data_IF_201467185151
#
_entry.id   IF_201467185151
#
_cell.length_a   1.000
_cell.length_b   1.000
_cell.length_c   1.000
_cell.angle_alpha   90.00
_cell.angle_beta   90.00
_cell.angle_gamma   90.00
#
_symmetry.space_group_name_H-M   'P 1'
#
loop_
_entity.id
_entity.type
_entity.pdbx_description
1 polymer ?
#
# COMPACT_ATOMS: atom_id res chain seq x y z
N UNK A 1 -7.00 5.73 36.11
CA UNK A 1 -6.42 5.08 34.76
C UNK A 1 -5.43 5.79 33.52
N UNK A 2 -4.01 5.76 34.07
CA UNK A 2 -3.27 6.60 33.50
C UNK A 2 -2.78 5.41 32.80
N UNK A 3 -2.96 4.84 31.78
CA UNK A 3 -1.70 3.76 31.02
C UNK A 3 -0.64 4.15 30.84
N UNK A 4 0.67 3.59 31.27
CA UNK A 4 2.10 3.04 31.10
C UNK A 4 2.89 4.19 30.23
N UNK A 5 2.10 3.75 28.81
CA UNK A 5 2.78 4.43 27.42
C UNK A 5 2.23 5.94 27.44
N UNK A 6 1.27 6.98 28.60
CA UNK A 6 1.11 8.15 28.58
C UNK A 6 -0.51 8.14 28.37
N UNK A 7 -0.78 7.53 27.10
CA UNK A 7 -2.00 7.67 25.85
C UNK A 7 -2.81 6.67 25.72
N UNK A 8 -3.61 6.87 25.34
CA UNK A 8 -5.19 5.78 24.34
C UNK A 8 -5.21 5.67 23.15
N UNK A 9 -5.29 4.81 22.69
CA UNK A 9 -5.55 4.72 21.19
C UNK A 9 -6.33 4.05 20.69
N UNK A 10 -7.45 4.36 19.62
CA UNK A 10 -8.35 3.87 19.12
C UNK A 10 -8.63 4.04 17.53
N UNK A 11 -8.36 2.79 16.79
CA UNK A 11 -8.68 3.10 15.45
C UNK A 11 -8.79 1.81 14.62
N UNK A 12 -10.13 0.94 14.87
CA UNK A 12 -9.95 -0.53 14.05
C UNK A 12 -9.24 -1.26 14.24
N UNK A 13 -8.08 -1.13 15.11
CA UNK A 13 -6.92 -2.23 15.30
C UNK A 13 -7.89 -3.28 15.82
N UNK A 14 -7.00 -4.50 15.66
CA UNK A 14 -7.29 -5.71 16.49
C UNK A 14 -7.37 -5.25 18.36
N UNK A 15 -8.48 -6.00 19.17
CA UNK A 15 -8.63 -5.74 20.26
C UNK A 15 -7.66 -6.11 21.65
N UNK A 16 -7.17 -7.05 21.13
CA UNK A 16 -6.50 -7.79 21.94
C UNK A 16 -4.87 -8.58 21.02
N UNK A 17 -4.06 -8.99 22.20
CA UNK A 17 -3.16 -9.01 21.60
C UNK A 17 -2.88 -10.63 21.38
N UNK A 18 -1.54 -10.84 20.80
CA UNK A 18 -1.13 -12.64 20.66
C UNK A 18 -1.11 -13.42 21.89
N UNK A 19 -1.40 -12.61 22.66
CA UNK A 19 -1.58 -13.33 24.36
C UNK A 19 -3.44 -14.00 24.68
N UNK A 20 -3.74 -12.97 23.70
CA UNK A 20 -5.31 -13.69 24.02
C UNK A 20 -5.93 -14.98 23.74
N UNK A 21 -6.24 -15.65 24.53
CA UNK A 21 -6.68 -17.02 24.23
C UNK A 21 -7.82 -17.86 23.63
N UNK A 22 -8.57 -16.70 23.10
CA UNK A 22 -9.35 -16.88 22.45
C UNK A 22 -9.47 -16.34 20.73
N UNK A 23 -10.40 -17.44 19.78
CA UNK A 23 -10.07 -16.44 18.15
C UNK A 23 -11.60 -14.96 18.76
N UNK A 24 -10.82 -14.29 17.83
CA UNK A 24 -11.61 -12.91 17.72
C UNK A 24 -12.01 -12.84 15.98
N UNK A 25 -12.61 -12.99 16.04
CA UNK A 25 -13.05 -12.77 14.56
C UNK A 25 -13.34 -11.14 14.60
N UNK A 26 -12.74 -10.59 13.32
CA UNK A 26 -13.15 -8.97 12.68
C UNK A 26 -12.46 -9.00 11.17
N UNK A 27 -12.38 -8.15 10.87
CA UNK A 27 -11.67 -7.05 9.75
C UNK A 27 -11.28 -5.84 10.55
N UNK A 28 -10.09 -5.98 10.79
CA UNK A 28 -9.14 -5.12 11.40
C UNK A 28 -8.10 -3.96 10.65
N UNK A 29 -8.44 -2.91 10.79
CA UNK A 29 -7.31 -1.83 9.91
C UNK A 29 -5.91 -1.85 10.33
N UNK A 30 -4.83 -2.67 9.36
CA UNK A 30 -3.31 -2.26 10.17
C UNK A 30 -2.64 -1.05 10.35
N UNK A 31 -2.81 0.01 9.59
CA UNK A 31 -2.23 0.83 8.93
C UNK A 31 -2.31 1.92 10.53
N UNK A 32 -3.48 2.56 9.41
CA UNK A 32 -4.16 3.50 10.83
C UNK A 32 -3.77 3.75 12.46
N UNK A 33 -3.66 2.78 13.19
CA UNK A 33 -3.38 2.66 14.90
C UNK A 33 -2.13 2.75 14.74
N UNK A 34 -1.66 2.19 14.03
CA UNK A 34 0.36 1.94 13.99
C UNK A 34 0.58 3.20 13.92
N UNK A 35 0.18 4.38 12.78
CA UNK A 35 0.19 5.71 12.44
C UNK A 35 0.16 6.55 13.58
N UNK A 36 -1.24 6.47 13.72
CA UNK A 36 -1.46 7.11 15.31
C UNK A 36 -0.18 7.02 16.64
N UNK A 37 -0.58 5.58 16.98
CA UNK A 37 0.58 5.41 17.92
C UNK A 37 2.23 5.94 17.63
N UNK A 38 2.56 5.69 16.50
CA UNK A 38 3.59 6.55 16.08
C UNK A 38 4.00 7.66 16.63
N UNK A 39 2.82 8.20 15.95
CA UNK A 39 2.71 9.49 16.22
C UNK A 39 2.81 10.15 17.72
N UNK A 40 2.23 9.30 18.08
CA UNK A 40 1.94 9.76 19.98
C UNK A 40 2.62 9.24 20.90
N UNK A 41 3.29 8.37 20.78
CA UNK A 41 4.85 8.12 21.44
C UNK A 41 5.77 8.71 20.36
N UNK A 42 6.24 9.73 19.77
CA UNK A 42 7.09 10.80 19.83
C UNK A 42 6.82 12.08 20.35
N UNK A 43 5.33 12.57 20.69
CA UNK A 43 4.87 13.91 21.27
C UNK A 43 5.42 13.77 22.45
N UNK A 44 6.05 14.41 23.14
CA UNK A 44 6.47 15.49 24.23
C UNK A 44 5.37 16.31 25.06
N UNK A 45 4.62 16.21 25.67
CA UNK A 45 3.71 17.50 25.97
C UNK A 45 2.58 17.85 24.76
N UNK A 46 1.12 16.66 24.63
CA UNK A 46 0.53 17.09 23.58
C UNK A 46 0.17 18.32 23.77
N UNK A 47 -0.32 19.00 22.96
CA UNK A 47 -1.11 19.97 23.13
C UNK A 47 -2.48 19.59 21.85
N UNK A 48 -3.02 20.75 22.41
CA UNK A 48 -4.63 20.70 21.44
C UNK A 48 -4.33 20.37 19.69
N UNK A 49 -3.19 21.47 19.40
CA UNK A 49 -3.02 21.56 18.25
C UNK A 49 -2.27 20.29 17.49
N UNK A 50 -1.58 19.58 18.70
CA UNK A 50 -0.99 18.15 17.97
C UNK A 50 -2.00 17.45 17.31
N UNK A 51 -2.93 17.41 18.52
CA UNK A 51 -3.93 16.53 18.21
C UNK A 51 -5.16 17.00 16.85
N UNK A 52 -5.14 18.28 16.81
CA UNK A 52 -5.63 18.53 15.40
C UNK A 52 -4.94 18.34 13.70
N UNK A 53 -3.37 18.64 14.14
CA UNK A 53 -2.35 18.06 13.65
C UNK A 53 -2.91 16.46 12.82
N UNK A 54 -2.54 15.65 14.09
CA UNK A 54 -2.91 14.25 14.09
C UNK A 54 -3.92 14.02 13.57
N UNK A 55 -5.38 14.34 12.94
CA UNK A 55 -6.31 14.36 12.81
C UNK A 55 -6.51 14.11 11.08
N UNK A 56 -5.47 15.52 10.75
CA UNK A 56 -5.37 15.76 9.41
C UNK A 56 -3.87 14.99 8.65
N UNK A 57 -2.99 14.08 9.59
CA UNK A 57 -2.39 13.18 8.95
C UNK A 57 -2.56 12.19 7.73
N UNK A 58 -2.39 12.62 6.57
CA UNK A 58 -2.64 11.95 5.04
C UNK A 58 -1.26 10.88 4.94
N UNK A 59 -0.50 10.76 5.85
CA UNK A 59 0.69 9.74 5.81
C UNK A 59 0.09 8.38 5.46
N UNK A 60 0.84 8.11 4.39
CA UNK A 60 0.07 6.69 3.85
C UNK A 60 1.64 5.46 4.36
N UNK A 61 1.39 4.70 5.48
CA UNK A 61 1.91 4.00 6.20
C UNK A 61 2.19 2.59 4.92
N UNK A 62 0.79 2.40 4.64
CA UNK A 62 1.22 1.19 3.32
C UNK A 62 2.24 1.46 2.79
N UNK A 63 2.74 2.91 1.76
CA UNK A 63 2.98 3.11 0.98
C UNK A 63 4.55 3.04 1.06
N UNK A 64 4.98 3.60 2.82
CA UNK A 64 5.97 3.38 3.07
C UNK A 64 6.82 2.58 3.28
N UNK A 65 6.04 1.59 3.62
CA UNK A 65 6.40 -0.35 4.11
C UNK A 65 6.23 -0.79 2.92
N UNK A 66 5.45 -0.54 1.51
CA UNK A 66 5.74 -1.70 0.33
C UNK A 66 6.77 -0.90 -0.73
N UNK A 67 6.36 0.26 -0.80
CA UNK A 67 6.67 1.31 -1.94
C UNK A 67 8.65 0.77 -2.65
N UNK A 68 9.51 0.82 -1.01
CA UNK A 68 10.76 0.96 -1.03
C UNK A 68 11.18 -0.56 -1.95
N UNK A 69 10.52 -1.79 -1.40
CA UNK A 69 10.24 -3.24 -1.77
C UNK A 69 9.91 -3.75 -3.48
N UNK A 70 8.87 -2.28 -3.93
CA UNK A 70 8.42 -2.76 -4.76
C UNK A 70 9.30 -2.21 -5.67
N UNK A 71 9.76 -0.71 -5.27
CA UNK A 71 11.07 -0.43 -5.95
C UNK A 71 12.29 -0.95 -6.57
N UNK A 72 12.55 -1.32 -5.63
CA UNK A 72 13.64 -2.40 -5.52
C UNK A 72 13.61 -3.44 -6.56
N UNK A 73 12.23 -4.36 -7.17
CA UNK A 73 12.11 -5.29 -8.08
C UNK A 73 12.17 -4.68 -9.03
N UNK A 74 12.69 -3.60 -9.83
CA UNK A 74 11.85 -2.45 -11.05
C UNK A 74 13.42 -2.73 -11.93
N UNK A 75 13.21 -3.33 -13.05
CA UNK A 75 14.44 -3.07 -14.32
C UNK A 75 14.24 -2.13 -14.83
N UNK A 76 15.42 -1.13 -13.99
CA UNK A 76 15.21 0.12 -15.15
C UNK A 76 15.44 0.38 -16.44
N UNK A 77 16.54 -0.44 -16.64
CA UNK A 77 17.25 -1.08 -18.32
C UNK A 77 16.04 -1.12 -19.31
N UNK A 78 14.47 -1.52 -18.80
CA UNK A 78 13.54 -1.76 -19.59
C UNK A 78 12.69 -0.71 -19.54
N UNK A 79 12.62 0.34 -18.91
CA UNK A 79 12.24 1.54 -18.73
C UNK A 79 12.01 2.69 -20.14
N UNK A 80 10.81 3.20 -20.46
CA UNK A 80 10.93 3.94 -21.55
C UNK A 80 11.00 5.55 -20.65
N UNK A 81 11.04 6.75 -21.40
CA UNK A 81 11.30 8.00 -20.47
C UNK A 81 10.19 8.64 -19.88
N UNK A 82 9.11 8.25 -19.85
CA UNK A 82 7.80 8.47 -18.97
C UNK A 82 7.64 7.44 -17.94
N UNK A 83 8.15 6.47 -18.16
CA UNK A 83 8.14 5.43 -17.20
C UNK A 83 9.38 5.76 -15.83
N UNK A 84 10.40 6.64 -16.29
CA UNK A 84 11.48 6.59 -15.58
C UNK A 84 11.06 7.91 -15.18
N UNK A 85 10.49 8.79 -15.43
CA UNK A 85 10.29 9.95 -15.08
C UNK A 85 9.10 9.43 -13.41
N UNK A 86 8.52 9.10 -13.75
CA UNK A 86 7.55 7.99 -12.53
C UNK A 86 8.05 7.71 -11.71
N UNK A 87 9.20 6.47 -12.73
CA UNK A 87 9.42 5.88 -11.11
C UNK A 87 10.52 6.80 -10.07
N UNK A 88 11.26 8.02 -10.94
CA UNK A 88 12.23 8.77 -9.93
C UNK A 88 11.46 9.61 -9.13
N UNK A 89 9.37 9.76 -9.45
CA UNK A 89 8.66 10.68 -8.39
C UNK A 89 8.37 9.90 -7.46
N UNK A 90 8.13 8.47 -7.78
CA UNK A 90 7.87 7.48 -6.57
C UNK A 90 8.99 7.46 -5.45
N UNK A 91 10.29 7.42 -6.35
CA UNK A 91 11.61 7.20 -5.58
C UNK A 91 11.64 8.45 -4.51
N UNK A 92 11.32 9.70 -4.97
CA UNK A 92 11.31 10.88 -4.20
C UNK A 92 9.95 11.35 -3.16
N UNK A 93 9.23 10.15 -3.19
CA UNK A 93 7.70 10.60 -2.29
C UNK A 93 8.06 10.49 -0.83
N UNK A 94 7.39 11.67 -0.02
CA UNK A 94 7.69 11.53 1.50
C UNK A 94 6.13 10.55 1.63
N UNK A 95 5.49 9.82 1.21
CA UNK A 95 4.62 8.90 1.64
C UNK A 95 3.47 10.21 2.09
N UNK A 96 3.40 11.64 2.04
CA UNK A 96 2.28 11.99 2.07
C UNK A 96 1.22 12.08 1.04
N UNK A 97 -0.28 12.05 1.19
CA UNK A 97 -1.20 11.83 -0.12
C UNK A 97 -2.33 12.95 0.21
N UNK A 98 -1.35 14.16 -0.07
CA UNK A 98 -1.87 15.44 -0.48
C UNK A 98 -2.94 15.56 -1.86
N UNK A 99 -3.97 16.33 -1.94
CA UNK A 99 -4.88 16.36 -2.95
C UNK A 99 -4.23 16.85 -4.34
N UNK A 100 -3.22 17.72 -4.11
CA UNK A 100 -2.24 18.41 -5.28
C UNK A 100 -0.90 17.38 -5.62
N UNK A 101 -1.32 16.03 -5.07
CA UNK A 101 -0.17 15.56 -5.61
C UNK A 101 -0.31 14.09 -6.33
N UNK A 102 0.77 13.93 -7.46
CA UNK A 102 0.49 12.81 -8.51
C UNK A 102 0.87 11.31 -7.79
N UNK A 103 1.89 11.79 -7.22
CA UNK A 103 2.81 10.45 -6.82
C UNK A 103 1.89 9.42 -6.37
N UNK A 104 0.68 9.85 -5.11
CA UNK A 104 0.00 8.86 -4.30
C UNK A 104 -0.70 8.32 -5.37
N UNK A 105 -1.44 8.63 -6.21
CA UNK A 105 -1.98 7.83 -7.64
C UNK A 105 -1.67 7.27 -8.16
N UNK A 106 -0.17 7.12 -8.63
CA UNK A 106 1.06 6.51 -9.03
C UNK A 106 1.27 5.24 -8.08
N UNK A 107 1.50 5.36 -7.04
CA UNK A 107 1.05 4.17 -5.90
C UNK A 107 -0.24 3.19 -5.64
N UNK A 108 -0.82 4.05 -5.53
CA UNK A 108 -2.40 3.42 -5.33
C UNK A 108 -2.86 2.36 -6.40
N UNK A 109 -2.49 3.33 -7.60
CA UNK A 109 -3.34 3.06 -8.66
C UNK A 109 -2.04 1.41 -9.18
N UNK A 110 -0.77 1.63 -8.76
CA UNK A 110 0.38 0.47 -9.07
C UNK A 110 -0.27 -0.46 -8.15
N UNK A 111 -0.49 -0.24 -6.80
CA UNK A 111 -1.19 -1.48 -5.90
C UNK A 111 -1.94 -2.09 -6.36
N UNK A 112 -2.80 -1.19 -6.73
CA UNK A 112 -4.46 -1.89 -7.17
C UNK A 112 -3.78 -2.61 -8.69
N UNK A 113 -3.29 -2.77 -9.52
CA UNK A 113 -2.75 -3.27 -10.57
C UNK A 113 -2.19 -4.87 -10.12
N UNK A 114 -1.02 -4.76 -9.34
CA UNK A 114 -0.32 -5.57 -8.47
C UNK A 114 -1.14 -6.55 -7.60
N UNK A 115 -2.14 -6.19 -7.06
CA UNK A 115 -3.66 -7.20 -6.03
C UNK A 115 -4.43 -7.68 -7.24
N UNK A 116 -4.33 -7.18 -8.51
CA UNK A 116 -5.34 -7.79 -9.22
C UNK A 116 -4.85 -9.10 -9.86
N UNK A 117 -3.15 -8.87 -10.45
CA UNK A 117 -2.48 -10.07 -11.03
C UNK A 117 -2.09 -10.92 -9.93
N UNK A 118 -1.88 -11.07 -8.71
CA UNK A 118 -1.16 -11.44 -7.94
C UNK A 118 -2.33 -12.69 -7.50
N UNK A 119 -3.64 -12.02 -7.58
CA UNK A 119 -4.66 -12.94 -7.29
C UNK A 119 -5.49 -12.99 -7.82
N UNK A 120 -5.92 -13.61 -9.14
CA UNK A 120 -6.15 -13.44 -10.71
C UNK A 120 -6.52 -14.81 -10.39
N UNK A 121 -6.34 -15.53 -9.55
CA UNK A 121 -7.42 -16.80 -8.93
C UNK A 121 -8.46 -16.67 -9.08
N UNK A 122 -8.26 -15.54 -7.53
CA UNK A 122 -9.84 -15.15 -6.22
C UNK A 122 -10.91 -14.58 -7.44
N UNK A 123 -10.53 -13.79 -8.53
CA UNK A 123 -11.11 -13.22 -9.74
C UNK A 123 -12.13 -14.51 -10.52
N UNK A 124 -11.94 -15.20 -10.58
CA UNK A 124 -12.81 -15.92 -11.60
C UNK A 124 -13.69 -17.36 -10.96
N UNK A 125 -13.78 -17.48 -9.86
CA UNK A 125 -14.45 -18.39 -9.01
C UNK A 125 -15.83 -18.20 -8.56
N UNK A 126 -15.92 -16.88 -7.95
CA UNK A 126 -17.22 -16.46 -7.80
C UNK A 126 -17.05 -17.14 -5.59
N UNK A 127 -15.87 -17.16 -5.26
CA UNK A 127 -15.29 -18.05 -4.05
C UNK A 127 -15.81 -16.85 -2.85
N UNK A 128 -16.52 -17.29 -2.08
CA UNK A 128 -16.52 -17.02 -0.35
C UNK A 128 -15.50 -16.49 0.65
N UNK A 129 -13.93 -16.90 -0.42
CA UNK A 129 -13.08 -16.96 0.11
C UNK A 129 -12.55 -15.31 0.17
N UNK A 130 -11.90 -14.80 1.04
CA UNK A 130 -11.26 -13.17 0.58
C UNK A 130 -9.74 -13.23 0.21
N UNK A 131 -9.65 -12.12 -0.94
CA UNK A 131 -8.40 -11.87 -0.98
C UNK A 131 -7.63 -11.64 -0.04
N UNK A 132 -6.12 -11.55 0.04
CA UNK A 132 -5.48 -11.43 0.97
C UNK A 132 -5.66 -9.44 1.37
N UNK A 133 -5.66 -9.24 2.47
CA UNK A 133 -5.45 -8.02 3.07
C UNK A 133 -4.21 -7.06 2.15
N UNK A 134 -3.89 -5.77 2.29
CA UNK A 134 -2.68 -5.36 1.69
C UNK A 134 -1.52 -5.19 2.57
N UNK A 135 -1.38 -5.71 3.93
CA UNK A 135 -1.01 -6.27 5.02
C UNK A 135 -0.20 -7.27 4.71
N UNK A 136 -0.93 -8.62 4.51
CA UNK A 136 -1.42 -10.38 4.21
C UNK A 136 -0.04 -10.07 3.00
N UNK A 137 -1.20 -8.91 1.78
CA UNK A 137 -0.28 -9.55 0.40
C UNK A 137 1.39 -8.33 0.34
N UNK A 138 1.62 -7.46 1.47
CA UNK A 138 2.80 -7.10 1.23
C UNK A 138 4.03 -8.10 2.00
N UNK A 139 3.74 -8.56 2.97
CA UNK A 139 4.02 -9.56 3.87
C UNK A 139 4.36 -10.84 3.04
N UNK A 140 3.54 -11.35 2.62
CA UNK A 140 3.64 -13.02 1.25
C UNK A 140 4.64 -12.32 0.48
N UNK A 141 4.70 -11.06 -0.59
CA UNK A 141 5.67 -10.70 -1.17
C UNK A 141 7.15 -10.60 -1.03
N UNK A 142 7.03 -10.21 0.13
CA UNK A 142 8.28 -9.65 0.95
C UNK A 142 8.78 -11.69 1.40
N UNK A 143 8.37 -11.97 1.53
CA UNK A 143 8.92 -13.06 2.69
C UNK A 143 8.49 -14.64 1.75
N UNK A 144 7.57 -14.74 1.06
CA UNK A 144 7.13 -15.84 0.45
C UNK A 144 7.34 -15.45 -0.88
N UNK A 145 8.93 -15.37 -1.73
CA UNK A 145 8.64 -15.10 -2.84
C UNK A 145 8.48 -15.65 -4.26
N UNK A 146 8.62 -16.97 -3.27
CA UNK A 146 7.93 -18.55 -4.66
C UNK A 146 6.69 -18.92 -3.95
N UNK A 147 5.90 -18.37 -3.31
CA UNK A 147 4.31 -18.23 -3.19
C UNK A 147 3.53 -19.01 -4.36
N UNK A 148 3.18 -19.90 -4.05
CA UNK A 148 2.38 -20.77 -5.88
C UNK A 148 1.35 -19.67 -6.21
N UNK A 149 0.32 -18.90 -5.78
CA UNK A 149 -0.61 -17.69 -6.42
C UNK A 149 0.37 -16.71 -6.43
N UNK A 150 1.38 -16.19 -6.50
CA UNK A 150 2.49 -15.44 -7.63
C UNK A 150 2.11 -15.19 -8.90
N UNK A 151 1.97 -16.81 -9.03
CA UNK A 151 1.77 -17.26 -10.62
C UNK A 151 0.84 -16.64 -11.56
N UNK A 152 0.87 -15.90 -12.52
CA UNK A 152 -0.21 -15.28 -13.46
C UNK A 152 -1.19 -16.82 -13.96
N UNK A 153 -1.94 -16.74 -13.84
CA UNK A 153 -3.15 -18.30 -14.01
C UNK A 153 -3.18 -18.19 -15.53
N UNK A 154 -2.87 -16.85 -16.16
CA UNK A 154 -3.13 -17.17 -18.20
C UNK A 154 -1.58 -16.94 -18.87
N UNK A 155 -0.77 -17.18 -18.04
CA UNK A 155 0.34 -17.41 -18.83
C UNK A 155 1.20 -18.70 -19.15
N UNK A 156 1.94 -19.01 -19.63
CA UNK A 156 2.62 -20.45 -19.72
C UNK A 156 3.78 -20.17 -18.44
N UNK A 157 3.81 -18.92 -18.27
CA UNK A 157 5.12 -18.86 -17.15
C UNK A 157 5.52 -18.70 -15.84
N UNK A 158 6.25 -19.49 -14.82
CA UNK A 158 5.85 -18.62 -13.35
C UNK A 158 6.53 -17.77 -13.28
N UNK A 159 5.82 -16.79 -13.05
CA UNK A 159 5.78 -15.35 -12.53
C UNK A 159 6.64 -15.17 -11.46
N UNK A 160 7.49 -14.74 -11.05
CA UNK A 160 8.38 -14.05 -9.64
C UNK A 160 8.02 -13.27 -9.28
N UNK A 161 7.96 -12.79 -8.15
CA UNK A 161 7.86 -11.50 -7.33
C UNK A 161 8.50 -10.00 -8.30
N UNK A 162 9.51 -10.15 -8.80
CA UNK A 162 9.93 -9.24 -9.53
C UNK A 162 8.87 -9.15 -11.22
N UNK A 163 8.84 -9.79 -11.46
CA UNK A 163 7.64 -9.77 -13.22
C UNK A 163 6.30 -9.27 -12.67
N UNK A 164 5.82 -9.69 -11.52
CA UNK A 164 4.48 -9.01 -10.68
C UNK A 164 4.95 -7.81 -10.76
N UNK A 165 5.89 -7.24 -9.83
CA UNK A 165 6.40 -5.66 -9.93
C UNK A 165 6.48 -5.35 -11.25
N UNK A 166 7.20 -5.55 -12.27
CA UNK A 166 7.49 -5.02 -13.48
C UNK A 166 6.22 -5.11 -14.14
N UNK A 167 5.26 -5.70 -14.31
CA UNK A 167 4.00 -6.09 -15.27
C UNK A 167 3.14 -5.18 -14.56
N UNK A 168 2.76 -4.97 -13.35
CA UNK A 168 2.15 -4.37 -12.64
C UNK A 168 2.42 -2.68 -12.43
N UNK A 169 3.86 -2.50 -12.60
CA UNK A 169 4.00 -1.00 -13.22
C UNK A 169 3.93 -0.47 -14.46
N UNK A 170 4.30 -1.87 -15.52
CA UNK A 170 3.79 -1.16 -16.76
C UNK A 170 2.15 -0.99 -16.85
N UNK A 171 1.10 -2.12 -16.26
CA UNK A 171 -0.06 -1.73 -16.72
C UNK A 171 -0.45 -0.43 -15.45
N UNK A 172 0.10 -0.47 -14.84
CA UNK A 172 -0.45 1.31 -14.07
C UNK A 172 0.58 2.64 -15.11
N UNK A 173 1.30 2.34 -15.67
CA UNK A 173 2.27 3.12 -16.14
C UNK A 173 1.32 3.91 -17.79
N UNK A 174 0.29 2.22 -18.25
CA UNK A 174 0.09 2.01 -19.33
C UNK A 174 -1.60 2.72 -19.32
N UNK A 175 -2.59 2.49 -17.69
CA UNK A 175 -3.10 3.19 -17.29
C UNK A 175 -3.17 4.88 -17.37
N UNK A 176 -1.94 5.53 -16.97
CA UNK A 176 -2.18 7.10 -16.94
C UNK A 176 -1.66 7.69 -18.52
N UNK A 177 -1.02 6.44 -19.17
CA UNK A 177 -1.00 6.92 -20.62
C UNK A 177 -1.95 7.30 -21.58
N UNK A 178 -3.20 6.27 -20.96
CA UNK A 178 -4.07 6.15 -21.91
C UNK A 178 -5.29 7.40 -21.39
N UNK A 179 -5.03 7.71 -20.46
CA UNK A 179 -6.40 8.89 -19.84
C UNK A 179 -6.53 10.03 -20.42
N UNK A 180 -7.40 10.63 -20.99
CA UNK A 180 -7.52 12.33 -21.81
C UNK A 180 -6.66 12.98 -21.25
N UNK A 181 -6.17 14.38 -22.36
CA UNK A 181 -5.14 15.34 -22.09
C UNK A 181 -5.95 16.26 -20.75
N UNK A 182 -7.65 16.64 -20.76
CA UNK A 182 -8.22 17.04 -19.98
C UNK A 182 -7.77 16.35 -18.44
N UNK A 183 -7.96 14.71 -18.11
CA UNK A 183 -7.52 14.17 -16.76
C UNK A 183 -6.31 13.84 -16.85
N UNK A 184 -5.29 14.37 -17.42
CA UNK A 184 -3.96 14.67 -17.53
C UNK A 184 -3.04 15.86 -16.65
N UNK A 185 -3.58 16.79 -17.00
CA UNK A 185 -3.73 18.24 -16.17
C UNK A 185 -4.65 18.35 -15.11
N UNK A 186 -5.84 17.80 -14.90
CA UNK A 186 -6.65 17.96 -13.61
C UNK A 186 -5.62 17.93 -12.82
N UNK A 187 -5.91 18.45 -11.66
CA UNK A 187 -5.29 18.50 -10.06
C UNK A 187 -5.83 16.92 -9.75
N UNK A 188 -5.23 16.21 -9.35
CA UNK A 188 -5.51 14.90 -8.83
C UNK A 188 -6.12 14.71 -7.51
N UNK A 189 -7.94 15.13 -7.17
CA UNK A 189 -8.62 14.66 -6.01
C UNK A 189 -8.59 13.25 -6.09
N UNK A 190 -8.33 13.00 -4.80
CA UNK A 190 -8.86 12.11 -4.15
C UNK A 190 -9.80 11.85 -3.49
#
# INVERSE_FOLDING_TARGET
LNPLRGFCSSANQHPTDNTYPYYYSGDYEKYRNRRINYVLEILNKATPKDMQTLQNDNFSLLAAETLPFLLSNIVDSTLNPQQKKILSELKNWNFITDFNLKTPSYFYKWWSELLKITWDEFAQNNTTMRIPDDFQTSWILRNEPNFELIDIKKTPKIETTSDICNISFKNMTDYFSQLPKEAKNADWQF
#
